data_IF_184070312969
#
_entry.id   IF_184070312969
#
_cell.length_a   1.000
_cell.length_b   1.000
_cell.length_c   1.000
_cell.angle_alpha   90.00
_cell.angle_beta   90.00
_cell.angle_gamma   90.00
#
_symmetry.space_group_name_H-M   'P 1'
#
loop_
_entity.id
_entity.type
_entity.pdbx_description
1 polymer ?
#
# COMPACT_ATOMS: atom_id res chain seq x y z
N UNK A 1 27.19 -8.98 31.87
CA UNK A 1 27.15 -8.25 30.92
C UNK A 1 25.43 -7.62 30.69
N UNK A 2 24.84 -7.12 30.90
CA UNK A 2 23.49 -7.23 30.31
C UNK A 2 23.43 -6.36 28.77
N UNK A 3 23.07 -6.93 27.96
CA UNK A 3 22.44 -6.03 26.20
C UNK A 3 21.26 -5.11 26.66
N UNK A 4 21.91 -3.88 26.48
CA UNK A 4 20.88 -2.75 26.24
C UNK A 4 20.00 -2.71 24.96
N UNK A 5 19.33 -3.55 25.08
CA UNK A 5 18.54 -3.25 23.71
C UNK A 5 18.30 -1.52 23.51
N UNK A 6 19.29 -1.07 22.98
CA UNK A 6 18.84 0.34 21.92
C UNK A 6 17.70 0.02 20.91
N UNK A 7 16.43 0.68 21.54
CA UNK A 7 15.62 0.41 20.56
C UNK A 7 15.96 1.56 19.66
N UNK A 8 15.69 1.07 18.25
CA UNK A 8 15.98 2.25 17.47
C UNK A 8 14.71 3.15 17.44
N UNK A 9 15.42 4.50 16.98
CA UNK A 9 14.52 5.55 17.48
C UNK A 9 13.40 5.42 16.19
N UNK A 10 11.84 5.15 16.63
CA UNK A 10 10.93 4.97 15.69
C UNK A 10 11.23 5.72 14.88
N UNK A 11 11.63 6.44 13.76
CA UNK A 11 11.61 7.67 12.55
C UNK A 11 10.32 7.37 12.13
N UNK A 12 9.18 8.13 12.66
CA UNK A 12 7.51 7.99 11.83
C UNK A 12 7.40 9.38 10.80
N UNK A 13 7.35 9.21 9.51
CA UNK A 13 6.79 10.28 8.90
C UNK A 13 5.75 10.83 9.40
N UNK A 14 5.96 12.25 9.49
CA UNK A 14 4.30 12.86 9.56
C UNK A 14 3.64 13.09 7.73
N UNK A 15 2.15 13.12 8.26
CA UNK A 15 1.34 12.90 7.42
C UNK A 15 0.84 14.27 6.63
N UNK A 16 1.06 14.47 5.48
CA UNK A 16 1.27 15.46 4.62
C UNK A 16 0.23 15.93 4.04
N UNK A 17 0.37 16.94 3.16
CA UNK A 17 -0.31 17.39 2.38
C UNK A 17 -1.83 18.54 2.71
N UNK A 18 -2.88 19.22 1.83
CA UNK A 18 -3.59 19.52 2.35
C UNK A 18 -5.10 18.92 3.04
N UNK A 19 -4.61 17.45 2.11
CA UNK A 19 -5.82 16.44 2.71
C UNK A 19 -5.81 16.69 4.31
N UNK A 20 -4.37 16.31 4.60
CA UNK A 20 -4.63 16.19 5.83
C UNK A 20 -4.90 16.61 7.36
N UNK A 21 -5.61 16.48 8.47
CA UNK A 21 -5.45 17.92 9.12
C UNK A 21 -5.58 17.50 10.73
N UNK A 22 -5.34 17.75 11.95
CA UNK A 22 -5.40 17.05 13.09
C UNK A 22 -5.03 15.91 12.67
N UNK A 23 -4.18 15.21 12.40
CA UNK A 23 -3.52 13.67 12.31
C UNK A 23 -5.21 12.76 11.84
N UNK A 24 -5.78 12.91 10.85
CA UNK A 24 -6.35 12.74 9.89
C UNK A 24 -6.68 12.61 8.87
N UNK A 25 -6.63 12.23 7.58
CA UNK A 25 -6.99 12.85 6.25
C UNK A 25 -8.10 11.85 5.53
N UNK A 26 -8.26 12.42 4.42
CA UNK A 26 -9.22 12.61 3.50
C UNK A 26 -8.97 12.11 2.21
N UNK A 27 -9.45 10.69 1.57
CA UNK A 27 -9.47 10.50 0.52
C UNK A 27 -9.55 10.60 -0.57
N UNK A 28 -8.84 10.77 -1.49
CA UNK A 28 -9.12 11.57 -2.82
C UNK A 28 -10.43 11.31 -3.18
N UNK A 29 -11.28 12.21 -3.64
CA UNK A 29 -12.68 11.55 -4.71
C UNK A 29 -11.69 11.73 -6.15
N UNK A 30 -13.22 11.14 -7.03
CA UNK A 30 -12.71 10.62 -8.28
C UNK A 30 -12.91 12.12 -9.01
N UNK A 31 -11.98 12.21 -9.77
CA UNK A 31 -11.41 13.53 -10.65
C UNK A 31 -10.38 14.83 -9.41
N UNK A 32 -10.56 14.50 -7.98
CA UNK A 32 -9.53 15.60 -7.57
C UNK A 32 -8.06 14.79 -7.37
N UNK A 33 -7.82 15.16 -8.51
CA UNK A 33 -6.40 14.88 -8.84
C UNK A 33 -5.19 15.49 -8.20
N UNK A 34 -5.50 17.04 -8.16
CA UNK A 34 -4.07 17.67 -8.04
C UNK A 34 -4.00 18.13 -6.60
N UNK A 35 -2.92 18.18 -6.43
CA UNK A 35 -2.42 18.44 -4.57
C UNK A 35 -2.42 19.98 -4.87
N UNK A 36 -3.06 20.76 -4.21
CA UNK A 36 -2.86 22.09 -3.60
C UNK A 36 -1.76 22.77 -2.58
N UNK A 37 -1.24 21.40 -2.10
CA UNK A 37 -0.05 21.72 -1.07
C UNK A 37 1.28 20.95 -1.92
N UNK A 38 1.64 21.01 -2.93
CA UNK A 38 2.83 20.28 -3.62
C UNK A 38 3.60 19.46 -2.60
N UNK A 39 4.20 18.25 -2.87
CA UNK A 39 5.42 17.75 -2.04
C UNK A 39 7.05 18.68 -1.59
N UNK A 40 7.75 18.84 -0.94
CA UNK A 40 8.67 19.77 -0.80
C UNK A 40 9.46 19.05 -2.29
N UNK A 41 10.63 20.28 -2.34
CA UNK A 41 11.58 19.59 -3.31
C UNK A 41 12.52 18.53 -2.90
N UNK A 42 12.47 17.95 -3.55
CA UNK A 42 13.48 16.44 -3.65
C UNK A 42 12.29 15.05 -2.22
N UNK A 43 11.30 15.85 -2.35
CA UNK A 43 10.39 14.62 -1.80
C UNK A 43 9.04 14.10 -2.82
N UNK A 44 8.47 13.12 -2.73
CA UNK A 44 7.29 12.69 -3.26
C UNK A 44 6.31 12.24 -2.41
N UNK A 45 4.47 13.02 -2.69
CA UNK A 45 3.63 12.39 -2.04
C UNK A 45 3.60 11.08 -2.69
N UNK A 46 2.89 10.48 -1.55
CA UNK A 46 2.18 9.53 -2.07
C UNK A 46 0.50 9.71 -1.14
N UNK A 47 -0.49 8.85 -1.84
CA UNK A 47 -1.52 8.34 -1.05
C UNK A 47 -1.82 6.92 -0.71
N UNK A 48 -1.88 6.38 0.52
CA UNK A 48 -2.35 5.03 0.96
C UNK A 48 -3.58 5.03 1.10
N UNK A 49 -4.32 3.83 1.05
CA UNK A 49 -5.88 3.84 0.86
C UNK A 49 -5.78 2.54 1.66
N UNK A 50 -6.36 2.48 3.18
CA UNK A 50 -6.51 1.31 3.00
C UNK A 50 -7.95 0.64 4.21
N UNK A 51 -8.40 -0.32 3.60
CA UNK A 51 -10.06 -0.91 4.27
C UNK A 51 -9.34 -2.72 4.73
N UNK A 52 -10.26 -3.02 5.57
CA UNK A 52 -10.48 -4.31 6.09
C UNK A 52 -11.96 -4.95 6.69
N UNK A 53 -12.99 -4.95 5.32
CA UNK A 53 -13.90 -5.72 5.81
C UNK A 53 -13.78 -6.87 7.15
N UNK A 54 -14.72 -6.88 8.27
CA UNK A 54 -13.97 -7.92 9.00
C UNK A 54 -13.20 -8.33 9.87
N UNK A 55 -12.13 -7.29 9.55
CA UNK A 55 -11.09 -7.47 10.18
C UNK A 55 -10.26 -6.19 10.09
N UNK A 56 -8.88 -5.97 10.69
CA UNK A 56 -8.71 -4.36 11.07
C UNK A 56 -6.99 -5.02 9.92
N UNK A 57 -6.60 -3.70 9.64
CA UNK A 57 -5.28 -3.60 9.16
C UNK A 57 -4.41 -2.69 9.16
N UNK A 58 -3.04 -3.21 8.96
CA UNK A 58 -1.65 -2.37 9.70
C UNK A 58 -0.35 -2.18 8.72
N UNK A 59 -0.36 -1.14 8.38
CA UNK A 59 0.75 -0.60 7.83
C UNK A 59 2.15 -0.46 8.86
N UNK A 60 3.02 -1.64 8.65
CA UNK A 60 4.40 -1.13 9.88
C UNK A 60 5.40 -0.97 8.71
N UNK A 61 6.26 -0.14 8.85
CA UNK A 61 7.46 0.27 8.39
C UNK A 61 8.67 0.89 9.10
N UNK A 62 9.65 0.56 9.12
CA UNK A 62 10.76 1.48 10.05
C UNK A 62 11.18 2.62 9.86
N UNK A 63 10.96 3.15 8.70
CA UNK A 63 10.72 4.37 8.04
C UNK A 63 9.72 5.28 7.85
N UNK A 64 8.55 4.42 7.53
CA UNK A 64 7.19 4.76 7.31
C UNK A 64 6.48 5.24 8.74
N UNK A 65 6.73 4.45 9.79
CA UNK A 65 5.93 4.43 10.86
C UNK A 65 4.40 3.18 11.23
N UNK A 66 4.03 3.24 12.04
CA UNK A 66 2.80 2.26 12.19
C UNK A 66 1.89 2.87 12.50
N UNK A 67 0.90 2.23 11.58
CA UNK A 67 -0.69 2.99 11.61
C UNK A 67 -1.53 1.79 11.33
N UNK A 68 -2.48 2.02 11.96
CA UNK A 68 -3.56 0.41 12.47
C UNK A 68 -5.00 1.55 12.38
N UNK A 69 -5.71 0.68 11.83
CA UNK A 69 -6.89 0.95 11.22
C UNK A 69 -7.71 -0.46 11.58
N UNK A 70 -8.26 0.37 12.83
CA UNK A 70 -9.21 -0.84 12.75
C UNK A 70 -10.87 -0.60 12.08
N UNK A 71 -11.22 -2.21 12.08
CA UNK A 71 -12.16 -2.25 11.14
C UNK A 71 -13.46 -1.44 10.14
N UNK A 72 -13.60 -1.55 9.20
CA UNK A 72 -14.66 -0.90 8.38
C UNK A 72 -14.57 -1.42 7.23
N UNK A 73 -15.61 -1.34 6.41
CA UNK A 73 -15.88 -0.94 4.79
C UNK A 73 -15.30 0.70 4.61
N UNK A 74 -14.96 1.11 5.03
CA UNK A 74 -14.58 2.70 4.89
C UNK A 74 -13.10 2.61 4.63
N UNK A 75 -12.66 3.05 3.15
CA UNK A 75 -11.54 3.68 3.43
C UNK A 75 -11.30 4.50 4.18
N UNK A 76 -10.18 4.68 4.55
CA UNK A 76 -9.29 5.73 5.16
C UNK A 76 -8.02 6.04 4.24
N UNK A 77 -7.33 7.13 4.47
CA UNK A 77 -5.99 7.34 3.37
C UNK A 77 -4.80 8.22 4.43
N UNK A 78 -3.87 8.12 4.29
CA UNK A 78 -2.50 8.68 4.58
C UNK A 78 -2.11 9.29 3.47
N UNK A 79 -1.43 10.19 3.97
CA UNK A 79 -0.62 11.10 2.60
C UNK A 79 0.88 10.81 3.49
N UNK A 80 2.17 10.84 2.62
CA UNK A 80 3.12 10.56 3.34
C UNK A 80 4.51 11.64 1.72
N UNK A 81 4.99 12.38 2.48
CA UNK A 81 6.12 12.93 1.65
C UNK A 81 7.53 12.25 1.93
N UNK A 82 7.92 11.27 0.86
CA UNK A 82 8.79 10.64 1.18
C UNK A 82 10.05 11.05 0.24
N UNK A 83 11.44 11.30 0.76
CA UNK A 83 12.63 11.20 0.41
C UNK A 83 12.93 10.50 -1.49
N UNK A 84 13.23 11.47 -2.76
CA UNK A 84 13.66 10.92 -3.33
C UNK A 84 15.03 9.84 -3.31
N UNK A 85 14.96 8.67 -4.65
CA UNK A 85 16.08 7.85 -4.48
C UNK A 85 16.39 7.15 -2.96
N UNK A 86 15.12 6.82 -2.45
CA UNK A 86 14.97 5.73 -0.99
C UNK A 86 14.59 4.97 -1.53
N UNK A 87 14.86 3.94 -0.52
CA UNK A 87 13.76 2.31 -0.41
C UNK A 87 13.20 2.44 1.00
N UNK A 88 11.80 1.56 0.98
CA UNK A 88 11.34 1.63 2.21
C UNK A 88 10.78 0.43 2.71
N UNK A 89 10.87 -0.46 3.55
CA UNK A 89 10.52 -1.84 3.74
C UNK A 89 9.34 -1.54 4.33
N UNK A 90 8.08 -2.31 3.58
CA UNK A 90 6.89 -1.90 4.55
C UNK A 90 6.12 -3.65 4.12
N UNK A 91 5.12 -3.16 5.28
CA UNK A 91 4.91 -4.76 5.87
C UNK A 91 2.96 -4.37 6.13
N UNK A 92 2.04 -5.15 4.96
CA UNK A 92 0.72 -4.97 5.49
C UNK A 92 0.38 -5.86 6.25
N UNK A 93 -0.16 -5.82 7.20
CA UNK A 93 -0.98 -6.87 8.11
C UNK A 93 -1.93 -6.84 7.92
N UNK A 94 -3.11 -7.81 8.55
CA UNK A 94 -4.69 -7.89 8.64
C UNK A 94 -5.08 -8.93 9.39
N UNK A 95 -5.93 -8.87 10.18
CA UNK A 95 -6.52 -9.66 11.36
C UNK A 95 -7.33 -9.79 11.47
N UNK A 96 -8.61 -11.33 11.55
CA UNK A 96 -10.44 -11.36 11.59
C UNK A 96 -10.19 -10.18 13.09
N UNK A 97 -11.33 -9.55 13.14
CA UNK A 97 -12.26 -8.71 14.41
C UNK A 97 -12.33 -10.03 15.49
N UNK A 98 -13.40 -11.06 14.43
CA UNK A 98 -13.89 -11.93 15.11
C UNK A 98 -13.74 -13.72 14.85
N UNK A 99 -13.14 -14.52 15.75
CA UNK A 99 -12.85 -15.72 15.66
C UNK A 99 -13.71 -16.20 14.26
N UNK A 100 -13.24 -16.50 13.39
CA UNK A 100 -14.10 -17.32 11.68
C UNK A 100 -14.91 -16.71 11.24
N UNK A 101 -14.38 -15.40 11.42
CA UNK A 101 -15.51 -14.24 10.63
C UNK A 101 -14.73 -14.60 9.41
N UNK A 102 -13.86 -13.90 9.52
CA UNK A 102 -12.50 -14.13 8.25
C UNK A 102 -12.63 -12.73 7.97
N UNK A 103 -11.65 -11.93 6.64
CA UNK A 103 -11.73 -10.83 6.40
C UNK A 103 -11.09 -10.49 5.21
N UNK A 104 -11.12 -9.22 4.29
CA UNK A 104 -11.13 -8.69 3.81
C UNK A 104 -9.97 -7.35 3.55
N UNK A 105 -8.67 -7.73 3.58
CA UNK A 105 -8.28 -6.16 3.37
C UNK A 105 -8.03 -5.65 2.29
N UNK A 106 -8.11 -4.51 1.88
CA UNK A 106 -7.77 -3.88 0.61
C UNK A 106 -6.63 -2.56 0.86
N UNK A 107 -5.72 -2.47 0.41
CA UNK A 107 -4.58 -1.82 0.33
C UNK A 107 -4.40 -0.68 -1.11
N UNK A 108 -4.38 0.42 -1.02
CA UNK A 108 -3.76 0.84 -2.53
C UNK A 108 -2.32 1.95 -2.47
N UNK A 109 -1.68 2.08 -2.84
CA UNK A 109 -0.61 2.99 -2.99
C UNK A 109 -0.43 3.78 -4.08
N UNK A 110 -0.43 4.74 -4.24
CA UNK A 110 -0.46 5.89 -5.43
C UNK A 110 0.54 6.81 -4.95
N UNK A 111 1.34 7.38 -6.39
CA UNK A 111 2.56 8.07 -6.08
C UNK A 111 1.79 9.61 -6.87
N UNK A 112 1.98 10.94 -6.46
CA UNK A 112 1.49 12.18 -7.23
C UNK A 112 2.42 12.48 -8.25
N UNK A 113 2.44 12.56 -9.10
CA UNK A 113 3.49 12.80 -10.41
C UNK A 113 3.32 14.96 -10.95
N UNK A 114 4.10 15.23 -9.92
CA UNK A 114 3.91 16.79 -9.91
C UNK A 114 3.72 17.50 -11.54
N UNK A 115 4.46 16.89 -12.56
CA UNK A 115 4.69 16.87 -13.73
C UNK A 115 3.41 17.17 -14.48
N UNK A 116 2.30 16.32 -13.92
CA UNK A 116 1.20 16.16 -14.81
C UNK A 116 -0.36 16.43 -13.90
N UNK A 117 0.24 16.69 -12.72
CA UNK A 117 -0.57 16.77 -11.41
C UNK A 117 -1.73 15.27 -11.20
N UNK A 118 -1.42 14.15 -11.20
CA UNK A 118 -2.18 12.89 -11.82
C UNK A 118 -1.04 11.82 -11.34
N UNK A 119 -2.11 10.85 -10.44
CA UNK A 119 -1.78 9.63 -9.73
C UNK A 119 -1.11 8.60 -10.53
N UNK A 120 -0.51 7.55 -9.89
CA UNK A 120 0.46 6.65 -10.60
C UNK A 120 0.11 5.24 -9.69
N UNK A 121 -0.67 4.30 -10.34
CA UNK A 121 -0.72 3.34 -9.13
C UNK A 121 0.51 2.20 -8.99
N UNK A 122 1.02 2.33 -7.35
CA UNK A 122 1.91 2.01 -7.63
C UNK A 122 2.24 0.06 -6.82
N UNK A 123 1.02 0.22 -5.94
CA UNK A 123 0.58 -1.09 -5.72
C UNK A 123 -0.94 -1.05 -5.04
N UNK A 124 -1.53 -2.32 -5.22
CA UNK A 124 -2.86 -2.62 -4.97
C UNK A 124 -3.33 -3.98 -4.55
N UNK A 125 -3.48 -4.39 -3.42
CA UNK A 125 -3.53 -5.81 -2.23
C UNK A 125 -5.26 -5.75 -2.13
N UNK A 126 -5.95 -6.70 -2.59
CA UNK A 126 -7.30 -6.68 -2.57
C UNK A 126 -7.16 -7.80 -2.48
N UNK A 127 -8.02 -8.35 -1.26
CA UNK A 127 -8.01 -10.19 -0.58
C UNK A 127 -9.42 -10.14 -0.41
N UNK A 128 -9.97 -10.94 -1.28
CA UNK A 128 -11.96 -11.22 -0.50
C UNK A 128 -13.12 -9.61 -0.99
N UNK A 129 -13.58 -9.59 -0.88
CA UNK A 129 -14.69 -8.74 -0.68
C UNK A 129 -15.88 -8.94 0.10
N UNK A 130 -16.52 -7.84 0.85
CA UNK A 130 -17.50 -7.97 1.71
C UNK A 130 -18.28 -9.21 1.48
N UNK A 131 -18.95 -9.52 0.61
CA UNK A 131 -19.53 -10.89 0.59
C UNK A 131 -18.79 -12.35 0.25
N UNK A 132 -17.66 -12.40 0.35
CA UNK A 132 -15.96 -13.45 0.03
C UNK A 132 -14.94 -12.96 0.55
N UNK A 133 -14.99 -13.41 1.71
CA UNK A 133 -13.81 -13.16 2.86
C UNK A 133 -12.71 -13.46 1.85
N UNK A 134 -11.67 -12.84 2.24
CA UNK A 134 -10.49 -13.52 1.61
C UNK A 134 -10.07 -14.90 2.42
N UNK A 135 -9.92 -15.84 1.01
CA UNK A 135 -9.70 -17.58 0.80
C UNK A 135 -8.30 -17.27 0.60
N UNK A 136 -7.36 -18.83 0.75
CA UNK A 136 -6.33 -19.02 0.26
C UNK A 136 -6.00 -18.93 -1.50
N UNK A 137 -7.42 -19.50 -1.87
CA UNK A 137 -7.28 -19.59 -3.77
C UNK A 137 -7.75 -17.96 -4.07
N UNK A 138 -8.42 -17.16 -3.28
CA UNK A 138 -8.40 -15.55 -3.72
C UNK A 138 -6.93 -15.06 -3.66
N UNK A 139 -6.66 -15.11 -2.44
CA UNK A 139 -5.15 -14.56 -2.07
C UNK A 139 -3.99 -14.90 -3.29
N UNK A 140 -3.79 -15.99 -4.20
CA UNK A 140 -3.09 -16.53 -4.04
C UNK A 140 -3.09 -15.95 -6.02
N UNK A 141 -4.50 -15.60 -6.38
CA UNK A 141 -5.15 -15.47 -7.66
C UNK A 141 -4.32 -14.09 -8.28
N UNK A 142 -4.97 -13.34 -6.50
CA UNK A 142 -4.83 -11.73 -6.52
C UNK A 142 -3.17 -11.79 -6.91
N UNK A 143 -2.38 -12.45 -6.03
CA UNK A 143 -0.50 -12.17 -6.52
C UNK A 143 -0.25 -12.78 -7.60
N UNK A 144 -0.71 -13.79 -8.26
CA UNK A 144 -0.39 -14.03 -9.84
C UNK A 144 -1.09 -12.83 -10.42
N UNK A 145 -2.33 -12.61 -10.48
CA UNK A 145 -2.67 -11.92 -11.39
C UNK A 145 -2.38 -10.08 -11.18
N UNK A 146 -1.34 -9.91 -10.09
CA UNK A 146 -1.21 -8.77 -9.66
C UNK A 146 0.23 -8.85 -10.15
N UNK A 147 0.97 -10.21 -9.86
CA UNK A 147 3.02 -10.29 -10.68
C UNK A 147 2.27 -9.76 -12.26
N UNK A 148 1.49 -10.52 -12.81
CA UNK A 148 1.05 -10.44 -14.09
C UNK A 148 0.81 -9.17 -14.39
N UNK A 149 0.35 -8.42 -13.95
CA UNK A 149 0.10 -6.93 -14.62
C UNK A 149 1.43 -5.34 -14.33
N UNK A 150 2.75 -6.32 -13.97
CA UNK A 150 3.61 -5.60 -13.17
C UNK A 150 4.73 -5.72 -14.34
N UNK A 151 4.76 -4.37 -15.15
CA UNK A 151 6.51 -4.12 -15.96
C UNK A 151 7.51 -3.46 -15.03
N UNK A 152 8.43 -4.03 -14.66
CA UNK A 152 9.84 -3.80 -13.89
C UNK A 152 9.10 -3.02 -12.57
N UNK A 153 8.89 -4.13 -12.20
CA UNK A 153 8.38 -3.77 -10.93
C UNK A 153 7.31 -2.65 -10.28
N UNK A 154 6.55 -2.12 -11.43
CA UNK A 154 5.76 -1.19 -11.07
C UNK A 154 4.34 -1.86 -11.89
N UNK A 155 3.09 -0.94 -11.06
CA UNK A 155 1.69 -1.79 -11.31
C UNK A 155 1.71 -0.66 -12.41
N UNK A 156 1.33 0.55 -12.27
CA UNK A 156 1.50 1.61 -13.56
C UNK A 156 3.42 1.77 -13.89
N UNK A 157 3.28 1.45 -15.39
CA UNK A 157 4.53 1.37 -16.09
C UNK A 157 5.63 3.19 -15.94
N UNK A 158 4.65 3.73 -16.00
CA UNK A 158 4.58 5.31 -15.91
C UNK A 158 5.66 6.21 -15.04
N UNK A 159 5.27 5.79 -14.00
CA UNK A 159 4.93 5.58 -12.35
C UNK A 159 6.64 5.72 -12.45
N UNK A 160 7.04 6.20 -10.99
CA UNK A 160 8.45 6.56 -11.08
C UNK A 160 9.25 5.38 -9.69
N UNK A 161 8.16 4.56 -9.11
CA UNK A 161 7.95 3.98 -7.69
C UNK A 161 8.17 2.62 -8.34
N UNK A 162 9.24 1.64 -7.79
CA UNK A 162 9.34 0.09 -7.93
C UNK A 162 8.86 -0.21 -7.22
N UNK A 163 8.04 -1.36 -6.85
CA UNK A 163 7.87 -2.27 -5.96
C UNK A 163 9.02 -3.26 -6.19
N UNK A 164 9.68 -3.87 -5.20
CA UNK A 164 10.03 -5.29 -5.42
C UNK A 164 10.06 -6.14 -3.43
N UNK A 165 10.89 -7.29 -4.27
CA UNK A 165 10.55 -8.09 -2.96
C UNK A 165 9.56 -8.25 -2.15
N UNK A 166 8.43 -8.29 -3.12
CA UNK A 166 6.79 -8.64 -2.69
C UNK A 166 6.92 -10.21 -1.80
N UNK A 167 6.33 -10.45 -0.79
CA UNK A 167 5.83 -12.15 -0.11
C UNK A 167 4.78 -11.66 0.13
N UNK A 168 3.96 -12.88 -0.09
CA UNK A 168 2.45 -12.96 0.64
C UNK A 168 2.71 -14.41 1.69
N UNK A 169 2.12 -13.92 3.07
CA UNK A 169 2.07 -14.66 3.63
C UNK A 169 0.17 -14.91 4.10
N UNK A 170 -0.22 -16.19 3.98
CA UNK A 170 -1.57 -16.66 4.37
C UNK A 170 -2.09 -17.32 5.75
N UNK A 171 -0.72 -17.16 6.45
CA UNK A 171 -0.62 -18.59 7.58
C UNK A 171 -1.44 -18.60 8.29
N UNK A 172 -2.62 -17.63 8.77
CA UNK A 172 -3.66 -17.82 9.47
C UNK A 172 -4.98 -18.33 9.54
N UNK A 173 -5.29 -19.64 7.87
CA UNK A 173 -5.85 -20.15 7.83
C UNK A 173 -6.10 -21.22 7.89
N UNK A 174 -6.67 -22.59 8.53
CA UNK A 174 -7.10 -23.57 8.93
C UNK A 174 -7.06 -24.17 7.44
N UNK A 175 -5.16 -25.15 7.68
CA UNK A 175 -5.09 -25.43 6.16
C UNK A 175 -6.47 -26.60 5.72
N UNK A 176 -7.00 -26.41 4.20
CA UNK A 176 -7.51 -27.33 2.85
C UNK A 176 -8.41 -28.13 4.03
N UNK A 177 -9.21 -27.92 4.52
CA UNK A 177 -10.05 -29.22 4.41
C UNK A 177 -11.34 -28.38 3.61
N UNK A 178 -12.50 -27.29 3.78
CA UNK A 178 -13.23 -26.66 3.28
C UNK A 178 -12.98 -25.48 2.56
N UNK A 179 -11.57 -24.74 2.40
CA UNK A 179 -11.64 -23.36 1.74
C UNK A 179 -12.14 -22.02 2.58
N UNK A 180 -12.15 -22.53 3.61
CA UNK A 180 -12.42 -21.04 4.63
C UNK A 180 -11.53 -19.96 4.75
N UNK A 181 -11.99 -18.76 5.13
CA UNK A 181 -11.35 -17.76 5.14
C UNK A 181 -10.18 -17.85 6.03
N UNK A 182 -9.58 -16.49 5.70
CA UNK A 182 -8.12 -16.14 6.44
C UNK A 182 -8.14 -16.09 7.28
N UNK A 183 -7.70 -15.99 8.67
CA UNK A 183 -7.80 -15.00 10.01
C UNK A 183 -6.72 -14.30 9.86
N UNK A 184 -4.95 -14.74 9.09
CA UNK A 184 -4.39 -13.64 9.60
C UNK A 184 -4.05 -13.49 7.88
N UNK A 185 -3.61 -12.27 7.10
CA UNK A 185 -3.03 -12.00 6.12
C UNK A 185 -1.43 -11.20 6.33
N UNK A 186 -0.59 -11.35 5.74
CA UNK A 186 0.84 -10.50 5.53
C UNK A 186 1.35 -10.52 4.39
N UNK A 187 1.41 -9.14 3.96
CA UNK A 187 2.36 -8.87 2.43
C UNK A 187 3.27 -7.93 2.49
N UNK A 188 4.93 -8.40 2.48
CA UNK A 188 5.81 -7.52 2.63
C UNK A 188 6.56 -6.87 1.50
N UNK A 189 6.95 -6.06 1.48
CA UNK A 189 7.81 -5.63 0.11
C UNK A 189 8.44 -3.99 0.38
N UNK A 190 9.49 -3.92 -0.87
CA UNK A 190 9.99 -2.90 -0.91
C UNK A 190 9.83 -1.78 -1.53
N UNK A 191 9.28 -0.67 -1.11
CA UNK A 191 9.12 0.39 -1.74
C UNK A 191 10.60 1.28 -2.30
N UNK A 192 10.60 1.74 -3.71
CA UNK A 192 12.06 2.28 -4.40
C UNK A 192 11.56 3.34 -4.76
N UNK A 193 11.60 4.84 -4.28
CA UNK A 193 11.04 5.99 -4.54
C UNK A 193 12.00 6.20 -5.35
N UNK A 194 12.27 6.42 -6.54
CA UNK A 194 12.94 7.11 -7.81
C UNK A 194 12.98 8.41 -8.15
N UNK A 195 14.18 9.29 -7.87
CA UNK A 195 14.43 10.68 -8.24
C UNK A 195 13.91 11.28 -9.63
N UNK A 196 13.60 10.54 -10.22
CA UNK A 196 13.00 10.96 -11.41
C UNK A 196 11.47 11.44 -11.50
N UNK A 197 11.13 12.81 -12.62
CA UNK A 197 9.54 12.46 -11.97
C UNK A 197 8.63 11.72 -13.83
N UNK A 198 7.64 11.47 -13.12
CA UNK A 198 6.69 10.76 -14.60
C UNK A 198 6.36 12.00 -15.33
N UNK A 199 7.16 11.26 -17.03
CA UNK A 199 6.86 12.56 -17.62
C UNK A 199 5.56 12.17 -18.96
N UNK A 200 5.13 10.75 -18.59
CA UNK A 200 3.82 10.20 -19.49
C UNK A 200 2.89 10.13 -18.86
N UNK A 201 1.69 10.00 -19.31
CA UNK A 201 0.19 9.89 -18.52
C UNK A 201 0.26 8.97 -17.84
N UNK A 202 -0.73 8.46 -16.45
CA UNK A 202 -0.86 6.83 -16.19
C UNK A 202 -1.22 5.81 -17.24
N UNK A 203 0.00 4.93 -16.82
CA UNK A 203 -0.91 3.46 -17.98
C UNK A 203 -0.23 3.93 -19.55
N UNK A 204 0.09 5.05 -19.71
CA UNK A 204 0.34 5.61 -21.43
C UNK A 204 1.44 4.09 -21.84
N UNK A 205 0.31 3.94 -22.90
CA UNK A 205 1.73 2.43 -23.81
C UNK A 205 3.23 2.43 -23.97
N UNK A 206 3.36 4.01 -23.98
CA UNK A 206 4.95 4.23 -24.48
C UNK A 206 5.69 3.80 -23.62
N UNK A 207 5.36 3.89 -22.23
CA UNK A 207 6.30 3.53 -21.14
C UNK A 207 6.32 1.85 -20.80
N UNK A 208 5.90 1.10 -21.31
CA UNK A 208 6.26 -0.44 -22.11
C UNK A 208 7.35 -0.30 -22.95
N UNK A 209 8.37 -0.54 -23.29
CA UNK A 209 8.82 -0.91 -24.30
C UNK A 209 8.59 -1.67 -25.24
N UNK A 210 7.91 -1.30 -26.84
CA UNK A 210 7.47 -1.89 -27.94
C UNK A 210 8.68 -3.34 -27.88
N UNK A 211 8.31 -4.78 -27.27
CA UNK A 211 9.68 -6.14 -27.83
C UNK A 211 9.71 -5.99 -29.33
#
# INVERSE_FOLDING_TARGET
>A
MRHVDRAAPTMTVPLAGARCQGGKCTCRGKGDQVETSPPPAGMKRYEIRMSAHGGDVVLDSPTLGHFRFPGGDEEVCLYLDLPESSEHQVTIESHELKKGQGMAPNVRVAEYGLLRHTWYDVIAISCGIPEHHCDPITADFWKDEWMKKRKRGRLDPCGSTVVSSLRWDTSGGMHMQDGGALRDFRVQFKLQVKGFAPELPPYDPRCVPQE
#
